data_IF_813965631613
#
_entry.id   IF_813965631613
#
_cell.length_a   1.000
_cell.length_b   1.000
_cell.length_c   1.000
_cell.angle_alpha   90.00
_cell.angle_beta   90.00
_cell.angle_gamma   90.00
#
_symmetry.space_group_name_H-M   'P 1'
#
loop_
_entity.id
_entity.type
_entity.pdbx_description
1 polymer ?
#
# COMPACT_ATOMS: atom_id res chain seq x y z
N UNK A 1 20.03 -13.21 -14.20
CA UNK A 1 20.57 -13.10 -13.10
C UNK A 1 19.90 -13.45 -11.93
N UNK A 2 20.32 -13.96 -10.72
CA UNK A 2 19.63 -14.20 -9.56
C UNK A 2 20.24 -13.88 -8.61
N UNK A 3 19.86 -13.50 -7.79
CA UNK A 3 19.66 -12.48 -6.36
C UNK A 3 19.49 -13.27 -5.29
N UNK A 4 20.15 -13.33 -4.09
CA UNK A 4 19.91 -14.06 -2.86
C UNK A 4 18.71 -13.64 -2.20
N UNK A 5 18.08 -14.45 -1.64
CA UNK A 5 16.74 -14.14 -0.95
C UNK A 5 17.18 -12.89 0.66
N UNK A 6 16.78 -12.44 0.36
CA UNK A 6 16.85 -10.81 1.29
C UNK A 6 15.44 -10.99 2.20
N UNK A 7 15.86 -11.19 3.62
CA UNK A 7 15.13 -10.85 4.13
C UNK A 7 14.63 -10.08 5.10
N UNK A 8 13.52 -9.24 5.60
CA UNK A 8 12.30 -8.53 6.85
C UNK A 8 13.52 -7.97 7.42
N UNK A 9 14.60 -8.67 8.03
CA UNK A 9 15.38 -8.28 8.79
C UNK A 9 16.95 -7.43 8.44
N UNK A 10 16.73 -7.99 7.36
CA UNK A 10 17.58 -7.30 6.42
C UNK A 10 17.43 -6.08 5.77
N UNK A 11 16.38 -6.02 5.38
CA UNK A 11 15.53 -4.58 4.95
C UNK A 11 15.69 -3.86 6.23
N UNK A 12 15.02 -3.76 7.08
CA UNK A 12 15.15 -3.50 8.61
C UNK A 12 16.70 -2.51 9.10
N UNK A 13 17.71 -3.68 9.02
CA UNK A 13 19.16 -3.23 8.81
C UNK A 13 19.74 -2.58 8.46
N UNK A 14 19.50 -2.67 6.88
CA UNK A 14 19.80 -2.08 5.69
C UNK A 14 19.79 -0.13 5.92
N UNK A 15 18.35 -0.16 5.99
CA UNK A 15 17.91 0.98 6.41
C UNK A 15 18.31 1.71 7.25
N UNK A 16 18.23 1.37 8.55
CA UNK A 16 18.60 1.75 9.55
C UNK A 16 20.27 2.76 9.50
N UNK A 17 21.20 1.63 8.60
CA UNK A 17 22.03 2.08 8.27
C UNK A 17 22.34 3.05 7.06
N UNK A 18 20.90 3.73 6.83
CA UNK A 18 20.80 4.35 5.71
C UNK A 18 21.09 4.09 4.16
N UNK A 19 21.24 2.91 4.12
CA UNK A 19 21.78 2.08 2.78
C UNK A 19 20.31 1.58 1.88
N UNK A 20 20.32 1.86 0.52
CA UNK A 20 19.28 1.19 -0.41
C UNK A 20 19.81 0.04 -0.96
N UNK A 21 18.31 -0.67 -1.66
CA UNK A 21 19.19 -1.81 -2.45
C UNK A 21 18.77 -1.05 -4.06
N UNK A 22 19.54 -1.87 -5.27
CA UNK A 22 19.25 -1.70 -6.02
C UNK A 22 17.60 -2.01 -6.77
N UNK A 23 16.74 -1.58 -7.67
CA UNK A 23 15.55 -1.72 -8.01
C UNK A 23 15.08 -2.79 -8.42
N UNK A 24 13.78 -3.89 -8.10
CA UNK A 24 13.55 -4.67 -8.94
C UNK A 24 14.00 -6.14 -8.86
N UNK A 25 15.08 -6.08 -7.33
CA UNK A 25 15.63 -7.56 -6.80
C UNK A 25 14.48 -7.97 -5.79
N UNK A 26 13.57 -6.90 -5.01
CA UNK A 26 12.88 -7.25 -3.64
C UNK A 26 11.71 -7.66 -4.12
N UNK A 27 10.95 -8.88 -3.89
CA UNK A 27 9.30 -9.21 -4.01
C UNK A 27 9.10 -9.78 -2.87
N UNK A 28 7.83 -8.39 -2.98
CA UNK A 28 7.21 -8.57 -1.52
C UNK A 28 5.29 -9.61 -2.11
N UNK A 29 5.50 -10.05 -1.27
CA UNK A 29 3.49 -11.14 -1.19
C UNK A 29 2.90 -10.25 -0.40
N UNK A 30 2.29 -9.21 -0.40
CA UNK A 30 0.74 -8.99 0.16
C UNK A 30 -0.45 -9.55 0.05
N UNK A 31 -0.94 -9.77 1.09
CA UNK A 31 -2.30 -10.55 0.78
C UNK A 31 -3.20 -9.29 1.07
N UNK A 32 -4.42 -9.40 0.79
CA UNK A 32 -5.48 -8.05 0.58
C UNK A 32 -5.16 -7.15 0.42
N UNK A 33 -4.34 -6.53 -0.45
CA UNK A 33 -3.68 -5.79 -1.11
C UNK A 33 -5.37 -4.88 -1.14
N UNK A 34 -5.55 -3.61 -0.60
CA UNK A 34 -6.53 -2.45 -1.01
C UNK A 34 -5.98 -1.95 -2.90
N UNK A 35 -7.15 -2.25 -3.16
CA UNK A 35 -6.37 -1.82 -4.60
C UNK A 35 -8.08 -0.58 -5.09
N UNK A 36 -7.31 0.48 -5.94
CA UNK A 36 -8.11 1.46 -6.52
C UNK A 36 -8.90 2.43 -5.34
N UNK A 37 -8.20 2.62 -3.78
CA UNK A 37 -8.71 3.53 -3.24
C UNK A 37 -8.55 5.05 -3.37
N UNK A 38 -7.81 5.45 -4.37
CA UNK A 38 -8.26 6.25 -5.37
C UNK A 38 -8.49 7.48 -4.17
N UNK A 39 -7.97 8.02 -2.85
CA UNK A 39 -7.50 8.78 -2.17
C UNK A 39 -7.41 10.75 -3.07
N UNK A 40 -8.09 11.61 -2.87
CA UNK A 40 -8.09 12.95 -3.50
C UNK A 40 -6.42 13.53 -2.82
N UNK A 41 -5.53 13.75 -3.95
CA UNK A 41 -3.91 14.08 -3.69
C UNK A 41 -4.21 15.36 -2.53
N UNK A 42 -4.94 16.06 -3.15
CA UNK A 42 -5.46 17.22 -1.99
C UNK A 42 -5.32 17.29 -0.74
N UNK A 43 -5.49 15.73 -0.18
CA UNK A 43 -5.78 15.29 1.25
C UNK A 43 -4.39 15.01 1.48
N UNK A 44 -3.57 15.11 1.14
CA UNK A 44 -2.37 14.59 1.05
C UNK A 44 -1.60 15.85 1.90
N UNK A 45 -1.53 17.08 1.06
CA UNK A 45 -0.56 18.12 1.07
C UNK A 45 -1.76 18.62 1.91
N UNK A 46 -2.43 18.77 2.70
CA UNK A 46 -3.42 19.39 3.15
C UNK A 46 -2.90 19.91 4.46
N UNK A 47 -3.07 20.89 5.63
CA UNK A 47 -1.75 20.91 6.32
C UNK A 47 -2.61 20.80 8.02
N UNK A 48 -3.64 19.56 7.84
CA UNK A 48 -4.26 18.81 8.89
C UNK A 48 -3.17 17.73 9.73
N UNK A 49 -3.34 17.57 10.33
CA UNK A 49 -3.07 16.62 11.23
C UNK A 49 -2.88 15.63 10.85
N UNK A 50 -1.70 14.72 11.19
CA UNK A 50 -1.91 12.81 10.59
C UNK A 50 -3.15 12.28 10.91
N UNK A 51 -3.48 12.32 12.35
CA UNK A 51 -4.67 11.74 12.92
C UNK A 51 -6.08 12.47 11.99
N UNK A 52 -6.11 13.29 11.88
CA UNK A 52 -7.19 14.57 10.69
C UNK A 52 -7.40 13.73 9.66
N UNK A 53 -6.30 13.68 8.47
CA UNK A 53 -6.04 12.68 7.75
C UNK A 53 -6.56 10.98 7.80
N UNK A 54 -6.03 10.41 8.85
CA UNK A 54 -6.39 9.18 8.86
C UNK A 54 -7.67 9.55 9.18
N UNK A 55 -8.23 9.86 10.07
CA UNK A 55 -9.69 10.03 10.51
C UNK A 55 -10.90 10.21 9.14
N UNK A 56 -10.50 10.97 8.30
CA UNK A 56 -10.88 10.96 7.13
C UNK A 56 -10.45 9.93 6.19
N UNK A 57 -9.37 9.48 6.44
CA UNK A 57 -9.21 7.97 5.28
C UNK A 57 -10.43 7.23 5.40
N UNK A 58 -10.36 6.66 6.67
CA UNK A 58 -11.24 5.83 7.65
C UNK A 58 -12.50 6.02 7.05
N UNK A 59 -13.39 7.07 7.61
CA UNK A 59 -14.20 7.50 6.92
C UNK A 59 -14.72 7.14 5.35
N UNK A 60 -13.87 7.53 4.78
CA UNK A 60 -14.18 7.25 3.71
C UNK A 60 -13.84 5.68 3.03
N UNK A 61 -12.74 5.41 3.60
CA UNK A 61 -13.27 3.50 3.15
C UNK A 61 -14.22 2.86 4.07
N UNK A 62 -15.08 3.52 5.58
CA UNK A 62 -16.25 2.73 5.65
C UNK A 62 -17.36 2.91 5.06
N UNK A 63 -17.46 4.40 4.64
CA UNK A 63 -18.42 5.08 3.53
C UNK A 63 -18.51 3.94 2.37
N UNK A 64 -17.31 3.41 1.32
CA UNK A 64 -17.26 2.38 0.37
C UNK A 64 -17.34 1.14 0.40
N UNK A 65 -17.40 0.85 2.42
CA UNK A 65 -17.64 -0.18 2.05
C UNK A 65 -19.43 -0.35 2.59
N UNK A 66 -19.76 0.23 2.96
CA UNK A 66 -21.26 0.47 3.00
C UNK A 66 -22.11 0.70 2.21
N UNK A 67 -21.53 1.31 1.30
CA UNK A 67 -21.92 1.75 -0.17
C UNK A 67 -22.01 0.10 -0.86
N UNK A 68 -21.53 -0.66 -0.66
CA UNK A 68 -21.23 -1.99 -1.28
C UNK A 68 -20.24 -1.70 -2.53
N UNK A 69 -19.04 -0.86 -2.56
CA UNK A 69 -18.31 -0.64 -3.41
C UNK A 69 -16.94 -1.26 -3.15
N UNK A 70 -16.89 -2.22 -2.42
CA UNK A 70 -15.87 -3.10 -2.08
C UNK A 70 -15.77 -4.34 -2.50
N UNK A 71 -15.31 -4.90 -3.31
CA UNK A 71 -15.07 -6.48 -4.15
C UNK A 71 -13.98 -7.27 -3.50
N UNK A 72 -14.13 -8.06 -3.10
CA UNK A 72 -12.97 -9.09 -2.54
C UNK A 72 -12.56 -10.23 -4.02
N UNK A 73 -11.46 -10.05 -4.35
CA UNK A 73 -11.25 -12.02 -4.82
C UNK A 73 -10.17 -12.57 -4.43
N UNK A 74 -10.58 -13.66 -4.02
CA UNK A 74 -9.40 -14.45 -3.08
C UNK A 74 -8.50 -15.53 -4.26
N UNK A 75 -9.07 -15.76 -5.26
CA UNK A 75 -8.02 -16.07 -6.43
C UNK A 75 -7.45 -14.87 -7.13
N UNK A 76 -6.12 -15.50 -7.66
CA UNK A 76 -5.72 -14.66 -9.01
C UNK A 76 -6.17 -13.96 -9.47
N UNK A 77 -6.59 -12.61 -9.63
CA UNK A 77 -7.16 -11.92 -10.85
C UNK A 77 -6.80 -10.94 -11.46
N UNK A 78 -7.23 -11.31 -13.01
CA UNK A 78 -6.64 -9.86 -13.95
C UNK A 78 -7.59 -9.05 -14.00
N UNK A 79 -7.54 -7.74 -13.61
CA UNK A 79 -7.80 -6.47 -13.56
C UNK A 79 -7.45 -5.30 -14.99
N UNK A 80 -8.03 -5.29 -15.41
CA UNK A 80 -8.10 -4.34 -16.77
C UNK A 80 -8.46 -3.05 -16.19
N UNK A 81 -7.39 -2.23 -15.62
CA UNK A 81 -7.91 -0.87 -15.58
C UNK A 81 -7.28 0.19 -16.53
N UNK A 82 -7.86 0.71 -17.17
CA UNK A 82 -7.72 1.95 -18.07
C UNK A 82 -6.80 3.03 -17.74
#
# INVERSE_FOLDING_TARGET
MIFPPIDKADILHLVAGGGRLPAGITRHLVSGRVLRLNVPLEWLQSPETVAAKQCRLDAMAEARWQAHGVRYYAEATYLFDE
#
